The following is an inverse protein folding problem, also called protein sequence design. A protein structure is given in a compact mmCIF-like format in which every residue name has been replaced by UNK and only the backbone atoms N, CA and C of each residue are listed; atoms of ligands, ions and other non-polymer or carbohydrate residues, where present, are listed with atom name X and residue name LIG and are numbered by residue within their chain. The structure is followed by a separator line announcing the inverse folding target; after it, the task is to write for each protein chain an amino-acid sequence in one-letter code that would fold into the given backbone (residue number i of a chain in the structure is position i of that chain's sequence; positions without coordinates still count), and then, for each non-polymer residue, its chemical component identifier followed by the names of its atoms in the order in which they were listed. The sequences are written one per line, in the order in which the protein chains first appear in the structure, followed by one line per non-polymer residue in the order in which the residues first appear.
data_IF_469188490158
#
_entry.id   IF_469188490158
#
_cell.length_a   1.000
_cell.length_b   1.000
_cell.length_c   1.000
_cell.angle_alpha   90.00
_cell.angle_beta   90.00
_cell.angle_gamma   90.00
#
_symmetry.space_group_name_H-M   'P 1'
#
loop_
_entity.id
_entity.type
_entity.pdbx_description
1 polymer ?
#
# COMPACT_ATOMS: atom_id res chain seq x y z
N UNK A 1 -11.13 -22.19 51.24
CA UNK A 1 -10.84 -23.66 50.81
C UNK A 1 -11.94 -24.38 50.85
N UNK A 2 -12.56 -24.16 49.50
CA UNK A 2 -13.88 -24.90 50.10
C UNK A 2 -13.68 -26.55 50.13
N UNK A 3 -14.30 -27.33 51.08
CA UNK A 3 -13.57 -28.34 51.18
C UNK A 3 -14.46 -29.66 50.27
N UNK A 4 -12.99 -30.29 50.42
CA UNK A 4 -13.92 -31.87 49.38
C UNK A 4 -15.21 -32.37 49.74
N UNK A 5 -16.17 -31.97 50.82
CA UNK A 5 -17.11 -32.30 51.54
C UNK A 5 -18.31 -31.57 50.62
N UNK A 6 -18.34 -30.70 50.06
CA UNK A 6 -19.19 -29.90 49.25
C UNK A 6 -19.02 -29.89 47.53
N UNK A 7 -17.83 -30.62 47.73
CA UNK A 7 -18.15 -31.11 46.09
C UNK A 7 -18.58 -32.63 45.91
N UNK A 8 -18.36 -33.32 47.66
CA UNK A 8 -19.16 -34.72 47.40
C UNK A 8 -20.75 -34.69 47.40
N UNK A 9 -21.20 -33.43 48.06
CA UNK A 9 -22.89 -33.07 47.69
C UNK A 9 -23.41 -33.18 46.88
N UNK A 10 -22.58 -32.62 45.75
CA UNK A 10 -23.02 -32.21 44.21
C UNK A 10 -22.78 -33.06 43.16
N UNK A 11 -21.64 -33.80 43.24
CA UNK A 11 -21.42 -34.96 42.28
C UNK A 11 -22.42 -35.88 42.08
N UNK A 12 -23.46 -36.32 42.44
CA UNK A 12 -24.46 -37.01 41.71
C UNK A 12 -25.69 -35.95 40.70
N UNK A 13 -25.16 -34.94 40.83
CA UNK A 13 -25.74 -33.83 39.70
C UNK A 13 -25.05 -33.61 38.34
N UNK A 14 -23.82 -34.12 38.60
CA UNK A 14 -22.86 -33.79 37.19
C UNK A 14 -22.78 -35.29 36.51
N UNK A 15 -22.31 -35.15 35.76
CA UNK A 15 -22.37 -36.22 34.49
C UNK A 15 -23.46 -37.09 33.73
N UNK A 16 -23.64 -38.02 33.14
CA UNK A 16 -24.20 -38.57 32.17
C UNK A 16 -25.36 -38.77 32.86
N UNK A 17 -26.12 -38.21 34.06
CA UNK A 17 -27.28 -38.05 34.37
C UNK A 17 -28.18 -36.49 34.35
N UNK A 18 -27.12 -35.64 33.80
CA UNK A 18 -27.80 -34.29 33.90
C UNK A 18 -28.98 -33.87 33.22
N UNK A 19 -29.18 -34.62 31.94
CA UNK A 19 -30.40 -34.60 30.95
C UNK A 19 -31.31 -35.00 31.68
N UNK A 20 -31.04 -36.12 32.82
CA UNK A 20 -32.36 -36.79 33.65
C UNK A 20 -32.81 -36.37 34.49
N UNK A 21 -31.97 -35.79 35.41
CA UNK A 21 -31.82 -34.72 36.35
C UNK A 21 -33.05 -33.19 35.42
N UNK A 22 -32.31 -32.45 34.98
CA UNK A 22 -33.06 -31.53 34.16
C UNK A 22 -34.54 -31.89 33.81
N UNK A 23 -34.76 -33.13 33.46
CA UNK A 23 -36.22 -33.39 33.14
C UNK A 23 -37.24 -33.71 34.09
N UNK A 24 -36.37 -34.11 35.63
CA UNK A 24 -36.94 -34.27 37.16
C UNK A 24 -37.21 -33.15 37.81
N UNK A 25 -36.32 -32.28 37.34
CA UNK A 25 -36.89 -30.73 37.83
C UNK A 25 -37.48 -30.29 37.10
N UNK A 26 -37.67 -30.19 35.84
CA UNK A 26 -38.65 -29.37 34.92
C UNK A 26 -40.26 -30.24 35.28
N UNK A 27 -40.10 -31.69 35.67
CA UNK A 27 -41.53 -31.98 36.30
C UNK A 27 -42.18 -31.89 37.70
N UNK A 28 -41.14 -31.30 38.74
CA UNK A 28 -41.17 -30.98 39.50
C UNK A 28 -41.49 -29.20 39.72
N UNK A 29 -40.87 -28.27 38.72
CA UNK A 29 -41.58 -27.04 38.45
C UNK A 29 -42.79 -27.19 37.80
N UNK A 30 -43.27 -28.20 37.18
CA UNK A 30 -44.86 -28.11 36.77
C UNK A 30 -46.05 -28.71 37.80
N UNK A 31 -45.33 -29.99 38.52
CA UNK A 31 -46.17 -30.30 39.92
C UNK A 31 -44.99 -30.90 40.59
N UNK A 32 -44.76 -30.07 41.99
CA UNK A 32 -43.73 -31.28 43.06
C UNK A 32 -44.37 -32.51 43.12
N UNK A 33 -45.50 -32.58 42.99
CA UNK A 33 -46.09 -34.17 43.62
C UNK A 33 -45.51 -35.45 42.62
N UNK A 34 -45.23 -35.18 41.19
CA UNK A 34 -44.95 -35.64 39.62
C UNK A 34 -43.46 -36.76 39.87
N UNK A 35 -43.07 -36.20 40.73
CA UNK A 35 -41.19 -36.62 41.42
C UNK A 35 -41.38 -37.29 42.62
N UNK A 36 -40.75 -38.48 42.70
CA UNK A 36 -40.26 -39.38 43.82
C UNK A 36 -39.95 -38.58 45.13
N UNK A 37 -40.68 -39.21 45.88
CA UNK A 37 -40.65 -38.07 47.48
C UNK A 37 -38.89 -37.51 47.81
N UNK A 38 -37.95 -38.64 47.74
CA UNK A 38 -36.27 -38.06 47.75
C UNK A 38 -35.56 -36.78 47.12
N UNK A 39 -36.06 -36.81 45.58
CA UNK A 39 -35.89 -35.98 44.96
C UNK A 39 -36.82 -34.64 44.78
N UNK A 40 -38.22 -34.58 45.48
CA UNK A 40 -38.93 -33.99 45.71
C UNK A 40 -37.62 -32.93 47.54
N UNK A 41 -37.89 -33.76 48.12
CA UNK A 41 -37.22 -33.13 49.32
C UNK A 41 -35.94 -32.43 49.15
N UNK A 42 -35.07 -33.33 47.95
CA UNK A 42 -33.90 -32.00 47.45
C UNK A 42 -34.16 -31.16 46.94
N UNK A 43 -34.97 -31.32 45.81
CA UNK A 43 -35.14 -29.43 44.90
C UNK A 43 -35.73 -28.72 46.19
N UNK A 44 -36.78 -29.49 47.06
CA UNK A 44 -37.48 -28.54 48.04
C UNK A 44 -35.87 -27.54 48.81
N UNK A 45 -35.16 -28.60 49.23
CA UNK A 45 -33.99 -27.97 49.97
C UNK A 45 -33.06 -26.97 48.82
N UNK A 46 -33.03 -27.03 48.25
CA UNK A 46 -32.11 -26.28 46.97
C UNK A 46 -33.20 -24.55 47.01
N UNK A 47 -34.26 -24.51 46.98
CA UNK A 47 -35.36 -23.17 46.90
C UNK A 47 -35.13 -22.94 47.95
N UNK A 48 -34.92 -23.33 49.38
CA UNK A 48 -34.79 -22.70 50.60
C UNK A 48 -33.61 -22.30 50.54
N UNK A 49 -32.20 -22.34 50.48
CA UNK A 49 -31.01 -22.25 50.34
C UNK A 49 -30.82 -21.20 48.87
N UNK A 50 -31.31 -20.71 48.19
CA UNK A 50 -31.50 -19.79 47.24
C UNK A 50 -31.69 -18.30 47.69
N UNK A 51 -30.72 -17.13 48.48
CA UNK A 51 -31.03 -16.01 48.86
C UNK A 51 -31.20 -15.22 47.23
N UNK A 52 -31.94 -15.64 46.76
CA UNK A 52 -31.50 -14.71 45.31
C UNK A 52 -33.68 -14.48 45.03
N UNK A 53 -34.11 -12.95 44.76
CA UNK A 53 -35.26 -12.60 44.30
C UNK A 53 -35.81 -13.07 42.83
N UNK A 54 -35.02 -14.53 42.16
CA UNK A 54 -35.76 -14.77 40.59
C UNK A 54 -36.39 -16.23 41.20
N UNK A 55 -37.63 -16.15 40.69
CA UNK A 55 -38.32 -17.35 40.71
C UNK A 55 -37.43 -17.85 39.08
N UNK A 56 -37.25 -19.36 39.73
CA UNK A 56 -36.97 -20.30 38.51
C UNK A 56 -37.87 -20.35 37.48
N UNK A 57 -37.02 -20.37 36.74
CA UNK A 57 -37.75 -20.14 35.07
C UNK A 57 -37.36 -21.53 34.11
N UNK A 58 -38.43 -22.29 34.28
CA UNK A 58 -38.47 -23.76 33.40
C UNK A 58 -37.97 -23.75 32.15
N UNK A 59 -37.21 -24.00 32.00
CA UNK A 59 -36.08 -24.39 30.50
C UNK A 59 -37.25 -24.95 29.28
N UNK A 60 -38.15 -25.72 29.28
CA UNK A 60 -38.86 -25.99 28.42
C UNK A 60 -40.21 -24.75 27.71
N UNK A 61 -40.43 -23.36 28.60
CA UNK A 61 -40.60 -22.52 28.12
C UNK A 61 -39.08 -21.43 27.67
N UNK A 62 -37.90 -21.67 28.12
CA UNK A 62 -37.09 -20.88 27.82
C UNK A 62 -37.10 -21.49 26.12
N UNK A 63 -36.67 -22.55 25.96
CA UNK A 63 -36.63 -23.49 24.68
C UNK A 63 -37.57 -23.49 23.45
N UNK A 64 -39.16 -23.17 24.33
CA UNK A 64 -40.33 -23.12 23.68
C UNK A 64 -40.12 -21.77 23.08
N UNK A 65 -39.65 -20.61 23.44
CA UNK A 65 -39.52 -19.39 23.65
C UNK A 65 -38.22 -18.99 21.71
N UNK A 66 -37.43 -20.14 22.25
CA UNK A 66 -36.16 -20.00 21.23
C UNK A 66 -36.90 -20.90 19.82
N UNK A 67 -37.03 -21.84 20.07
CA UNK A 67 -38.11 -22.19 18.98
C UNK A 67 -38.80 -21.67 18.16
N UNK A 68 -39.60 -20.86 19.15
CA UNK A 68 -40.57 -19.74 18.18
C UNK A 68 -39.81 -18.70 17.67
N UNK A 69 -38.81 -18.62 18.11
CA UNK A 69 -38.13 -17.78 17.69
C UNK A 69 -37.12 -18.15 16.77
N UNK A 70 -37.04 -19.25 15.95
CA UNK A 70 -36.13 -19.69 14.97
C UNK A 70 -36.32 -18.19 13.84
N UNK A 71 -35.04 -17.39 14.20
CA UNK A 71 -34.82 -16.53 12.97
C UNK A 71 -35.65 -17.22 12.16
N UNK A 72 -36.35 -16.46 11.24
CA UNK A 72 -37.25 -16.72 10.07
C UNK A 72 -36.07 -15.84 9.64
N UNK A 73 -35.01 -16.09 9.36
CA UNK A 73 -33.59 -15.71 8.09
C UNK A 73 -34.30 -16.32 7.00
N UNK A 74 -35.53 -14.96 6.27
CA UNK A 74 -36.39 -15.25 5.64
C UNK A 74 -35.06 -16.08 4.36
N UNK A 75 -35.53 -16.71 3.34
CA UNK A 75 -34.26 -17.54 2.54
C UNK A 75 -33.45 -16.37 1.87
N UNK A 76 -34.36 -15.24 1.18
CA UNK A 76 -34.03 -14.26 0.58
C UNK A 76 -33.13 -13.60 1.93
N UNK A 77 -32.98 -13.37 2.61
CA UNK A 77 -31.92 -12.41 3.62
C UNK A 77 -30.54 -13.59 3.75
N UNK A 78 -30.60 -14.70 3.73
CA UNK A 78 -29.73 -15.70 3.69
C UNK A 78 -28.76 -15.65 2.11
N UNK A 79 -29.61 -15.67 1.04
CA UNK A 79 -29.27 -15.54 -0.10
C UNK A 79 -28.20 -13.91 -0.60
N UNK A 80 -29.24 -12.42 0.03
CA UNK A 80 -28.65 -11.41 0.05
C UNK A 80 -27.64 -11.52 1.14
N UNK A 81 -27.34 -11.76 1.81
CA UNK A 81 -26.29 -11.83 2.95
C UNK A 81 -24.66 -12.32 2.54
N UNK A 82 -25.26 -13.99 1.49
CA UNK A 82 -23.99 -14.51 1.09
C UNK A 82 -23.50 -13.53 -0.35
N UNK A 83 -24.20 -12.98 -0.80
CA UNK A 83 -24.12 -12.08 -2.38
C UNK A 83 -23.77 -11.00 -1.60
N UNK A 84 -23.91 -10.17 -0.17
CA UNK A 84 -22.75 -9.30 0.23
C UNK A 84 -21.37 -9.80 0.59
N UNK A 85 -20.93 -10.91 1.05
CA UNK A 85 -19.63 -11.23 1.32
C UNK A 85 -18.85 -11.45 -0.32
N UNK A 86 -19.50 -11.96 -1.09
CA UNK A 86 -18.91 -12.15 -2.67
C UNK A 86 -18.54 -10.31 -3.16
N UNK A 87 -19.57 -9.78 -2.56
CA UNK A 87 -19.50 -8.17 -3.24
C UNK A 87 -17.78 -7.63 -1.91
N UNK A 88 -17.78 -8.28 -1.02
CA UNK A 88 -16.69 -8.13 -0.39
C UNK A 88 -15.69 -8.56 -1.12
N UNK A 89 -15.26 -9.79 -1.52
CA UNK A 89 -14.43 -10.54 -2.29
C UNK A 89 -14.07 -9.58 -3.12
N UNK A 90 -14.93 -9.20 -4.35
CA UNK A 90 -14.80 -8.22 -5.53
C UNK A 90 -13.72 -7.19 -5.02
N UNK A 91 -14.61 -6.27 -4.23
CA UNK A 91 -14.28 -5.00 -4.02
C UNK A 91 -12.53 -5.77 -3.09
N UNK A 92 -12.27 -6.31 -2.23
CA UNK A 92 -10.21 -6.91 -2.27
C UNK A 92 -9.75 -7.21 -3.57
N UNK A 93 -10.35 -8.34 -4.10
CA UNK A 93 -9.99 -8.15 -5.39
C UNK A 93 -9.54 -7.27 -6.38
N UNK A 94 -10.31 -6.31 -6.18
CA UNK A 94 -9.77 -4.76 -7.09
C UNK A 94 -8.63 -4.03 -5.97
N UNK A 95 -8.77 -4.04 -5.04
CA UNK A 95 -7.90 -3.53 -4.11
C UNK A 95 -6.31 -4.08 -4.18
N UNK A 96 -6.45 -5.34 -4.21
CA UNK A 96 -5.19 -6.02 -4.42
C UNK A 96 -4.88 -6.31 -6.57
N UNK A 97 -5.84 -6.24 -6.85
CA UNK A 97 -5.22 -6.99 -8.59
C UNK A 97 -5.35 -5.44 -9.29
N UNK A 98 -6.41 -4.88 -9.22
CA UNK A 98 -6.72 -3.78 -9.96
C UNK A 98 -6.16 -3.30 -11.01
N UNK A 99 -4.68 -3.21 -10.40
CA UNK A 99 -3.37 -2.58 -11.06
C UNK A 99 -3.01 -4.00 -12.59
N UNK A 100 -3.38 -4.94 -12.59
CA UNK A 100 -3.57 -5.53 -14.13
C UNK A 100 -4.33 -5.11 -14.31
N UNK A 101 -5.52 -4.43 -14.73
CA UNK A 101 -6.12 -3.87 -15.57
C UNK A 101 -5.65 -2.80 -15.81
N UNK A 102 -5.15 -2.05 -15.13
CA UNK A 102 -4.89 -0.56 -15.27
C UNK A 102 -4.12 -0.39 -16.51
N UNK A 103 -4.14 0.75 -17.36
CA UNK A 103 -3.69 1.20 -18.28
C UNK A 103 -2.17 1.93 -18.44
N UNK A 104 -1.55 1.01 -17.88
CA UNK A 104 0.28 1.29 -17.34
C UNK A 104 0.98 1.54 -18.61
N UNK A 105 0.55 0.96 -19.57
CA UNK A 105 1.49 1.21 -21.05
C UNK A 105 1.13 2.55 -21.86
N UNK A 106 1.89 3.43 -21.79
CA UNK A 106 1.68 4.54 -22.64
C UNK A 106 1.86 4.31 -23.98
N UNK A 107 2.62 3.22 -24.61
CA UNK A 107 2.62 3.03 -25.73
C UNK A 107 1.84 1.81 -26.63
N UNK A 108 1.29 1.25 -25.36
CA UNK A 108 0.02 0.26 -25.65
C UNK A 108 1.34 -0.84 -26.57
N UNK A 109 1.83 -1.18 -26.00
CA UNK A 109 2.72 -2.43 -26.66
C UNK A 109 2.21 -3.52 -26.41
N UNK A 110 1.44 -3.96 -25.25
CA UNK A 110 1.07 -4.97 -24.47
C UNK A 110 -0.64 -4.60 -24.45
N UNK A 111 -1.65 -5.89 -24.24
CA UNK A 111 -2.62 -5.74 -23.38
C UNK A 111 -2.10 -6.06 -21.70
N UNK A 112 -3.25 -5.43 -21.12
CA UNK A 112 -3.58 -5.58 -19.95
C UNK A 112 -3.65 -7.03 -19.47
N UNK A 113 -2.77 -7.47 -18.19
CA UNK A 113 -3.32 -9.05 -18.19
C UNK A 113 -4.21 -9.12 -16.97
N UNK A 114 -5.15 -9.02 -17.98
CA UNK A 114 -6.88 -8.68 -16.86
C UNK A 114 -6.66 -10.34 -16.14
N UNK A 115 -6.99 -10.15 -15.06
CA UNK A 115 -7.36 -11.60 -13.83
C UNK A 115 -9.06 -11.71 -14.70
N UNK A 116 -9.30 -13.30 -14.10
CA UNK A 116 -11.10 -13.39 -14.31
C UNK A 116 -11.91 -12.75 -12.75
N UNK A 117 -10.71 -12.83 -11.83
CA UNK A 117 -10.93 -12.47 -10.36
C UNK A 117 -11.67 -10.83 -10.37
N UNK A 118 -11.49 -9.90 -10.80
CA UNK A 118 -11.49 -8.49 -11.39
C UNK A 118 -13.34 -8.64 -12.03
N UNK A 119 -13.79 -9.92 -12.61
CA UNK A 119 -15.14 -10.06 -12.97
C UNK A 119 -15.94 -10.53 -11.72
N UNK A 120 -16.90 -9.76 -11.94
CA UNK A 120 -18.23 -9.82 -10.65
C UNK A 120 -18.98 -11.31 -10.68
N UNK A 121 -18.89 -11.96 -12.28
CA UNK A 121 -18.85 -13.35 -12.24
C UNK A 121 -18.23 -14.28 -11.83
N UNK A 122 -16.89 -14.17 -11.43
CA UNK A 122 -16.30 -15.08 -10.73
C UNK A 122 -16.47 -15.30 -9.47
N UNK A 123 -17.45 -14.22 -9.20
CA UNK A 123 -18.14 -14.55 -7.36
C UNK A 123 -19.54 -14.68 -7.62
N UNK A 124 -19.71 -15.63 -8.54
CA UNK A 124 -21.72 -15.80 -8.52
C UNK A 124 -22.77 -14.56 -8.40
N UNK A 125 -21.76 -13.61 -8.83
CA UNK A 125 -22.97 -12.70 -9.06
C UNK A 125 -23.46 -12.49 -10.39
N UNK A 126 -24.53 -12.50 -10.86
CA UNK A 126 -25.04 -12.25 -11.90
C UNK A 126 -25.72 -10.59 -12.72
N UNK A 127 -26.06 -10.34 -14.00
CA UNK A 127 -27.04 -8.93 -14.43
C UNK A 127 -27.49 -8.68 -13.52
N UNK A 128 -28.34 -9.48 -12.71
CA UNK A 128 -29.88 -8.83 -12.04
C UNK A 128 -29.16 -8.62 -10.63
N UNK A 129 -27.58 -8.91 -10.56
CA UNK A 129 -27.48 -8.43 -9.23
C UNK A 129 -26.26 -6.60 -9.27
N UNK A 130 -26.43 -6.38 -10.71
CA UNK A 130 -25.99 -5.09 -10.53
C UNK A 130 -26.73 -3.58 -10.23
N UNK A 131 -28.08 -3.82 -10.21
CA UNK A 131 -28.79 -2.74 -9.15
C UNK A 131 -29.56 -3.26 -8.59
N UNK A 132 -28.84 -4.45 -7.54
CA UNK A 132 -28.92 -4.51 -6.14
C UNK A 132 -28.01 -3.19 -5.19
N UNK A 133 -28.18 -3.54 -4.32
CA UNK A 133 -27.91 -2.30 -3.54
C UNK A 133 -26.72 -3.23 -2.29
N UNK A 134 -25.82 -3.12 -2.36
CA UNK A 134 -24.75 -3.91 -1.39
C UNK A 134 -23.68 -2.68 -0.27
N UNK A 135 -23.77 -3.13 0.67
CA UNK A 135 -22.47 -2.55 1.38
C UNK A 135 -21.16 -2.13 1.18
N UNK A 136 -20.77 -0.95 0.94
CA UNK A 136 -19.42 -0.46 0.04
C UNK A 136 -18.83 -0.07 1.40
N UNK A 137 -18.11 -0.45 1.85
CA UNK A 137 -17.33 -0.16 3.45
C UNK A 137 -15.64 1.00 2.66
N UNK A 138 -16.03 1.97 2.41
CA UNK A 138 -14.91 2.46 2.17
C UNK A 138 -14.71 3.31 3.33
N UNK A 139 -13.22 2.84 3.86
CA UNK A 139 -12.82 3.23 5.33
C UNK A 139 -14.18 3.65 6.64
N UNK A 140 -14.64 4.82 6.52
CA UNK A 140 -15.33 4.52 8.11
C UNK A 140 -16.75 5.53 7.44
N UNK A 141 -17.40 5.44 6.06
CA UNK A 141 -18.49 5.62 5.90
C UNK A 141 -18.88 4.24 5.35
N UNK A 142 -20.18 3.89 5.87
CA UNK A 142 -21.09 2.38 5.63
C UNK A 142 -21.73 3.14 4.63
N UNK A 143 -21.45 2.98 3.37
CA UNK A 143 -22.67 3.87 2.24
C UNK A 143 -23.15 2.12 1.45
N UNK A 144 -24.71 2.39 1.26
CA UNK A 144 -25.29 1.20 0.20
C UNK A 144 -24.72 2.12 -0.55
N UNK A 145 -25.06 1.16 -1.74
CA UNK A 145 -24.52 1.69 -3.39
C UNK A 145 -25.20 0.62 -4.41
N UNK A 146 -25.62 0.72 -5.20
CA UNK A 146 -25.60 -0.73 -6.48
C UNK A 146 -24.32 -1.02 -6.83
N UNK A 147 -24.40 -2.17 -7.29
CA UNK A 147 -22.95 -2.89 -7.54
C UNK A 147 -22.23 -2.90 -8.56
N UNK A 148 -23.38 -1.94 -9.68
CA UNK A 148 -22.63 -1.34 -10.66
C UNK A 148 -21.92 -0.17 -10.34
N UNK A 149 -22.59 1.11 -9.89
CA UNK A 149 -21.61 1.77 -8.70
C UNK A 149 -20.45 1.66 -8.28
N UNK A 150 -20.56 0.59 -7.61
CA UNK A 150 -19.34 0.12 -6.78
C UNK A 150 -17.97 -0.21 -7.76
N UNK A 151 -18.12 -1.13 -8.37
CA UNK A 151 -17.61 -1.77 -10.09
C UNK A 151 -16.91 -0.30 -10.07
N UNK A 152 -17.81 0.69 -11.21
CA UNK A 152 -17.43 1.68 -11.97
C UNK A 152 -16.50 2.74 -10.68
N UNK A 153 -16.77 2.66 -9.61
CA UNK A 153 -16.04 3.25 -8.98
C UNK A 153 -14.50 2.92 -8.41
N UNK A 154 -14.74 1.14 -8.36
CA UNK A 154 -13.14 0.45 -8.24
C UNK A 154 -12.32 0.60 -9.41
N UNK A 155 -12.83 0.17 -10.59
CA UNK A 155 -12.24 0.76 -12.17
C UNK A 155 -11.74 1.88 -11.83
N UNK A 156 -12.47 2.84 -10.91
CA UNK A 156 -11.78 4.43 -11.87
C UNK A 156 -10.73 4.45 -10.66
N UNK A 157 -10.69 3.86 -9.67
CA UNK A 157 -9.88 4.20 -8.86
C UNK A 157 -8.59 3.36 -9.12
N UNK A 158 -8.92 1.87 -9.33
CA UNK A 158 -7.99 0.90 -8.82
C UNK A 158 -7.10 0.63 -10.69
N UNK A 159 -8.23 0.79 -11.96
CA UNK A 159 -7.80 0.35 -13.19
C UNK A 159 -7.46 1.60 -14.53
N UNK A 160 -7.32 2.79 -13.39
CA UNK A 160 -7.21 3.95 -14.82
C UNK A 160 -5.87 3.97 -15.26
N UNK A 161 -5.37 5.01 -15.13
CA UNK A 161 -3.52 5.55 -15.86
C UNK A 161 -2.81 5.32 -14.88
N UNK A 162 -3.31 5.06 -13.42
CA UNK A 162 -2.25 4.52 -11.95
C UNK A 162 -2.83 2.96 -11.54
N UNK A 163 -1.33 2.12 -11.46
CA UNK A 163 -1.76 0.84 -10.82
C UNK A 163 -1.36 1.23 -9.04
N UNK A 164 -2.14 0.37 -7.79
CA UNK A 164 -1.86 1.00 -6.91
C UNK A 164 -1.41 -0.81 -6.53
N UNK A 165 -0.08 -0.74 -5.68
CA UNK A 165 0.05 -2.20 -5.02
C UNK A 165 0.80 -2.51 -3.63
N UNK A 166 -0.14 -2.39 -2.87
CA UNK A 166 -0.18 -2.22 -1.06
C UNK A 166 -0.49 -3.18 -0.50
N UNK A 167 -1.13 -4.38 -0.80
CA UNK A 167 -2.17 -5.14 -0.06
C UNK A 167 -1.28 -6.06 0.27
N UNK A 168 0.54 -5.99 -0.01
CA UNK A 168 1.71 -6.78 0.36
C UNK A 168 2.44 -6.09 2.15
N UNK A 169 1.46 -5.18 1.81
CA UNK A 169 2.19 -4.55 2.92
C UNK A 169 1.83 -5.23 4.46
N UNK A 170 2.51 -5.61 5.75
CA UNK A 170 1.83 -6.61 6.72
C UNK A 170 1.13 -5.71 8.00
N UNK A 171 1.50 -4.08 7.99
CA UNK A 171 0.73 -3.70 8.82
C UNK A 171 -0.59 -2.85 8.56
N UNK A 172 -1.50 -3.65 8.75
CA UNK A 172 -3.38 -3.14 9.02
C UNK A 172 -3.37 -1.68 8.59
N UNK A 173 -2.62 -0.56 9.86
CA UNK A 173 -2.96 0.53 9.61
C UNK A 173 -2.68 1.31 8.23
N UNK A 174 -1.50 1.13 7.98
CA UNK A 174 -0.97 1.23 6.82
C UNK A 174 -1.54 0.63 5.53
N UNK A 175 -2.34 -0.04 5.13
CA UNK A 175 -3.28 -1.21 4.15
C UNK A 175 -4.50 -0.08 4.32
N UNK A 176 -5.25 0.21 5.75
CA UNK A 176 -6.13 0.94 5.65
C UNK A 176 -6.23 2.57 5.65
N UNK A 177 -4.92 2.89 5.71
CA UNK A 177 -4.54 4.62 5.36
C UNK A 177 -4.39 4.53 3.78
N UNK A 178 -3.93 3.49 3.17
CA UNK A 178 -4.10 3.53 1.83
C UNK A 178 -5.40 3.61 0.83
N UNK A 179 -6.06 2.57 1.68
CA UNK A 179 -7.58 2.38 1.23
C UNK A 179 -8.46 3.76 1.53
N UNK A 180 -8.15 4.84 2.51
CA UNK A 180 -8.60 5.93 3.19
C UNK A 180 -8.55 6.69 2.10
N UNK A 181 -6.89 6.91 1.40
CA UNK A 181 -6.69 7.60 0.65
C UNK A 181 -6.73 7.82 -0.47
N UNK A 182 -7.07 6.41 -1.25
CA UNK A 182 -7.29 5.92 -2.56
C UNK A 182 -8.51 6.30 -2.87
N UNK A 183 -9.48 6.09 -2.10
CA UNK A 183 -11.14 6.02 -1.71
C UNK A 183 -12.14 6.94 -1.59
N UNK A 184 -11.40 7.39 -0.27
CA UNK A 184 -12.13 8.84 -0.15
C UNK A 184 -11.88 10.15 -0.69
N UNK A 185 -10.51 10.47 -0.82
CA UNK A 185 -9.87 11.41 -1.49
C UNK A 185 -9.69 11.47 -2.65
N UNK A 186 -10.54 10.33 -3.57
CA UNK A 186 -10.59 9.57 -5.53
C UNK A 186 -9.13 10.70 -5.93
N UNK A 187 -8.55 10.08 -5.54
CA UNK A 187 -7.02 10.62 -5.89
C UNK A 187 -6.46 10.54 -7.57
N UNK A 188 -7.14 9.34 -8.05
CA UNK A 188 -7.17 9.49 -9.23
C UNK A 188 -7.81 10.27 -10.45
N UNK A 189 -8.55 11.25 -9.62
CA UNK A 189 -9.74 12.05 -10.14
C UNK A 189 -9.04 13.73 -9.23
N UNK A 190 -8.22 13.59 -8.27
CA UNK A 190 -8.53 15.00 -7.81
C UNK A 190 -8.07 15.95 -9.00
N UNK A 191 -9.07 16.89 -8.90
CA UNK A 191 -8.83 17.61 -9.61
C UNK A 191 -7.42 18.76 -9.47
N UNK A 192 -6.58 18.79 -10.41
CA UNK A 192 -5.81 20.01 -10.08
C UNK A 192 -6.58 21.41 -10.29
N UNK A 193 -6.12 22.01 -9.63
CA UNK A 193 -6.68 23.35 -9.98
C UNK A 193 -6.09 23.59 -11.18
N UNK A 194 -6.20 25.13 -11.67
CA UNK A 194 -5.77 25.60 -12.96
C UNK A 194 -4.25 25.90 -12.95
N UNK A 195 -3.99 26.61 -11.82
CA UNK A 195 -2.63 26.86 -11.19
C UNK A 195 -1.50 26.09 -11.15
N UNK A 196 -1.87 24.30 -10.73
CA UNK A 196 -1.07 23.50 -10.27
C UNK A 196 -0.87 22.74 -12.00
N UNK A 197 -1.76 22.80 -12.78
CA UNK A 197 -2.16 22.55 -14.23
C UNK A 197 -0.87 23.40 -14.89
N UNK A 198 -1.18 24.51 -14.83
CA UNK A 198 -0.63 25.74 -15.40
C UNK A 198 1.30 25.60 -14.96
N UNK A 199 1.68 25.04 -13.56
CA UNK A 199 2.81 24.44 -12.79
C UNK A 199 3.48 23.48 -13.18
N UNK A 200 2.86 22.16 -13.43
CA UNK A 200 3.20 20.92 -14.24
C UNK A 200 3.28 21.39 -15.72
N UNK A 201 2.15 22.19 -16.75
CA UNK A 201 2.69 22.16 -17.66
C UNK A 201 4.03 23.24 -18.37
N UNK A 202 4.41 24.16 -17.32
CA UNK A 202 5.67 25.03 -17.20
C UNK A 202 6.86 23.98 -17.42
N UNK A 203 6.88 23.05 -16.23
CA UNK A 203 7.72 21.80 -15.82
C UNK A 203 7.80 20.96 -17.02
N UNK A 204 6.94 20.50 -17.72
CA UNK A 204 7.17 19.55 -18.66
C UNK A 204 7.53 20.13 -19.62
N UNK A 205 7.20 22.10 -20.23
CA UNK A 205 8.03 22.40 -21.31
C UNK A 205 9.35 22.53 -20.72
N UNK A 206 9.81 22.93 -19.45
CA UNK A 206 11.33 23.23 -19.28
C UNK A 206 11.78 21.99 -19.71
N UNK A 207 11.71 20.84 -19.02
CA UNK A 207 12.35 18.82 -19.52
C UNK A 207 12.55 18.92 -20.59
N UNK A 208 10.78 19.35 -21.90
CA UNK A 208 11.05 19.11 -23.03
C UNK A 208 12.39 20.32 -23.89
N UNK A 209 12.23 21.31 -23.57
CA UNK A 209 12.84 22.45 -23.82
C UNK A 209 14.62 22.14 -24.04
N UNK A 210 14.47 21.90 -22.48
CA UNK A 210 16.33 21.61 -22.46
C UNK A 210 16.56 20.35 -23.00
N UNK A 211 16.16 19.02 -23.24
CA UNK A 211 16.60 18.42 -23.67
C UNK A 211 16.40 18.73 -25.50
N UNK A 212 15.27 19.10 -25.89
CA UNK A 212 15.38 19.84 -27.89
C UNK A 212 17.01 20.73 -27.95
N UNK A 213 16.78 21.62 -26.70
CA UNK A 213 18.16 22.13 -27.03
C UNK A 213 19.30 21.75 -27.07
N UNK A 214 19.56 20.80 -26.40
CA UNK A 214 20.81 19.99 -26.23
C UNK A 214 21.36 19.24 -27.08
N UNK A 215 20.05 18.76 -27.88
CA UNK A 215 19.82 17.83 -29.31
C UNK A 215 20.43 18.36 -30.85
N UNK A 216 19.84 20.03 -30.24
CA UNK A 216 19.99 20.48 -31.67
C UNK A 216 21.72 21.51 -31.41
N UNK A 217 21.83 21.73 -30.24
CA UNK A 217 22.79 22.47 -30.37
C UNK A 217 24.27 21.17 -30.23
N UNK A 218 24.39 20.43 -29.88
CA UNK A 218 25.26 19.41 -29.38
C UNK A 218 24.82 17.91 -29.79
N UNK A 219 24.93 18.00 -31.20
CA UNK A 219 24.34 16.50 -32.23
C UNK A 219 25.07 15.33 -31.95
N UNK A 220 24.68 14.02 -31.60
CA UNK A 220 26.17 13.17 -31.51
C UNK A 220 26.71 13.20 -30.00
N UNK A 221 26.61 13.77 -29.36
CA UNK A 221 27.31 14.17 -27.94
C UNK A 221 26.53 13.34 -26.58
N UNK A 222 26.55 12.77 -26.32
CA UNK A 222 25.86 11.69 -25.08
C UNK A 222 25.38 12.37 -23.78
N UNK A 223 24.24 12.33 -23.67
CA UNK A 223 23.28 13.54 -23.02
C UNK A 223 22.63 12.42 -22.23
N UNK A 224 22.16 11.05 -22.57
CA UNK A 224 21.38 10.40 -21.85
C UNK A 224 19.75 10.98 -21.51
N UNK A 225 19.02 11.46 -22.27
CA UNK A 225 17.92 12.74 -22.57
C UNK A 225 16.68 11.41 -21.49
N UNK A 226 15.40 12.56 -21.13
CA UNK A 226 14.83 11.93 -20.72
C UNK A 226 13.42 11.50 -21.33
N UNK A 227 13.88 11.75 -22.83
CA UNK A 227 12.75 11.97 -23.33
C UNK A 227 11.29 10.53 -23.36
N UNK A 228 10.46 10.93 -23.28
CA UNK A 228 9.24 10.16 -23.33
C UNK A 228 9.11 10.07 -21.43
N UNK A 229 9.72 10.27 -20.22
CA UNK A 229 9.67 10.31 -19.07
C UNK A 229 9.72 12.16 -18.75
N UNK A 230 9.57 12.89 -19.28
CA UNK A 230 9.72 14.35 -18.89
C UNK A 230 8.51 14.37 -17.49
N UNK A 231 7.66 13.55 -17.00
CA UNK A 231 6.85 13.78 -16.19
C UNK A 231 7.54 13.47 -14.64
N UNK A 232 8.73 13.23 -14.71
CA UNK A 232 9.59 12.73 -14.03
C UNK A 232 10.26 14.03 -12.73
N UNK A 233 10.10 15.07 -14.28
CA UNK A 233 10.96 16.76 -13.48
C UNK A 233 9.71 17.14 -12.28
N UNK A 234 8.05 17.45 -13.39
CA UNK A 234 7.45 18.29 -11.83
C UNK A 234 6.80 17.10 -10.69
N UNK A 235 7.08 15.38 -10.79
CA UNK A 235 6.73 14.58 -9.91
C UNK A 235 7.79 14.81 -9.07
N UNK A 236 9.44 15.03 -9.45
CA UNK A 236 10.65 14.70 -8.38
C UNK A 236 10.32 15.94 -7.55
N UNK A 237 9.98 17.42 -7.98
CA UNK A 237 9.64 18.86 -7.82
C UNK A 237 8.65 18.87 -6.82
N UNK A 238 7.66 18.23 -7.04
CA UNK A 238 6.37 17.98 -5.84
C UNK A 238 6.72 17.14 -4.96
N UNK A 239 7.60 16.15 -4.77
CA UNK A 239 7.89 15.30 -3.63
C UNK A 239 8.92 15.56 -3.00
N UNK A 240 9.91 16.84 -3.30
CA UNK A 240 10.45 17.82 -2.61
C UNK A 240 9.67 18.48 -1.74
N UNK A 241 8.45 19.01 -2.53
CA UNK A 241 8.18 20.03 -1.43
C UNK A 241 6.88 19.38 -0.54
N UNK A 242 6.94 18.95 -1.13
CA UNK A 242 5.44 17.74 0.13
C UNK A 242 7.02 16.78 1.30
N UNK A 243 8.24 16.40 0.82
CA UNK A 243 8.98 15.87 2.24
C UNK A 243 9.05 17.33 2.90
N UNK A 244 9.41 18.73 2.51
CA UNK A 244 9.57 19.99 3.25
C UNK A 244 8.26 20.35 4.28
N UNK A 245 6.76 20.01 3.60
CA UNK A 245 5.86 19.90 4.16
C UNK A 245 5.80 18.85 5.16
N UNK A 246 6.25 18.17 5.36
CA UNK A 246 6.12 16.74 6.11
C UNK A 246 7.77 16.88 7.42
N UNK A 247 7.95 17.84 6.82
CA UNK A 247 8.89 18.14 8.01
C UNK A 247 10.73 18.04 7.81
N UNK A 248 11.29 17.37 6.70
CA UNK A 248 12.27 17.02 6.01
C UNK A 248 13.16 18.42 5.99
N UNK A 249 14.43 17.76 6.72
CA UNK A 249 15.48 18.82 6.66
C UNK A 249 16.47 18.77 4.81
N UNK A 250 16.67 17.32 4.79
CA UNK A 250 17.41 16.84 3.88
C UNK A 250 17.33 15.83 3.24
N UNK A 251 17.22 16.09 1.61
CA UNK A 251 16.99 15.12 0.53
C UNK A 251 18.14 14.54 -0.21
N UNK A 252 18.61 12.93 0.30
CA UNK A 252 19.58 13.24 -0.78
C UNK A 252 19.20 11.90 -1.93
N UNK A 253 19.69 12.70 -3.53
CA UNK A 253 19.15 11.86 -4.37
C UNK A 253 20.39 10.90 -4.76
N UNK A 254 19.96 9.74 -5.22
CA UNK A 254 20.80 8.86 -6.29
C UNK A 254 20.39 8.64 -7.23
N UNK A 255 21.14 8.54 -8.31
CA UNK A 255 20.55 8.28 -10.04
C UNK A 255 21.52 7.79 -10.52
N UNK A 256 21.40 6.92 -11.59
CA UNK A 256 21.88 6.65 -12.91
C UNK A 256 21.78 7.95 -14.03
N UNK A 257 22.51 8.00 -15.05
CA UNK A 257 22.68 8.87 -16.20
C UNK A 257 21.46 9.64 -16.58
N UNK A 258 20.32 8.75 -17.18
CA UNK A 258 19.49 8.58 -17.54
C UNK A 258 18.35 10.15 -16.77
N UNK A 259 18.19 10.61 -17.75
CA UNK A 259 17.32 12.55 -16.73
C UNK A 259 18.18 13.29 -15.65
N UNK A 260 19.48 12.68 -15.87
CA UNK A 260 20.31 13.05 -14.96
C UNK A 260 20.17 14.61 -15.08
N UNK A 261 21.04 14.73 -16.27
CA UNK A 261 20.96 16.57 -16.65
C UNK A 261 20.20 17.29 -16.88
N UNK A 262 18.52 16.80 -16.88
CA UNK A 262 17.14 17.56 -16.84
C UNK A 262 17.44 17.62 -15.31
N UNK A 263 17.16 16.54 -14.52
CA UNK A 263 16.92 16.98 -12.73
C UNK A 263 18.04 18.15 -12.59
N UNK A 264 19.28 18.10 -12.84
CA UNK A 264 20.20 18.85 -12.24
C UNK A 264 19.37 20.28 -12.77
N UNK A 265 19.77 20.79 -14.19
CA UNK A 265 18.80 21.86 -14.52
C UNK A 265 17.37 22.39 -13.85
N UNK A 266 16.32 21.75 -14.31
CA UNK A 266 15.20 22.06 -14.33
C UNK A 266 14.59 21.76 -12.37
N UNK A 267 15.16 21.04 -11.69
CA UNK A 267 15.22 20.76 -10.22
C UNK A 267 15.92 21.01 -9.51
N UNK A 268 17.17 20.56 -9.37
CA UNK A 268 18.10 21.51 -8.27
C UNK A 268 19.19 22.25 -8.87
N UNK A 269 18.16 23.31 -9.84
CA UNK A 269 18.94 24.58 -9.89
C UNK A 269 20.11 25.01 -10.56
N UNK A 270 21.02 23.69 -11.05
CA UNK A 270 22.19 24.17 -11.78
C UNK A 270 22.17 24.91 -13.02
N UNK A 271 23.08 26.28 -12.62
CA UNK A 271 22.55 27.16 -14.35
C UNK A 271 23.09 26.61 -15.57
N UNK A 272 21.79 26.51 -16.52
CA UNK A 272 22.04 25.94 -17.61
C UNK A 272 23.44 26.48 -18.23
N UNK A 273 23.92 27.40 -18.15
CA UNK A 273 25.62 28.02 -18.86
C UNK A 273 26.57 27.35 -17.97
N UNK A 274 26.23 26.47 -16.85
CA UNK A 274 27.54 25.83 -16.47
C UNK A 274 27.62 24.75 -17.26
N UNK A 275 26.02 23.83 -17.41
CA UNK A 275 25.86 22.37 -18.30
C UNK A 275 26.15 22.79 -19.40
N UNK A 276 26.28 24.28 -20.05
CA UNK A 276 26.36 24.33 -21.56
C UNK A 276 28.32 24.04 -21.79
N UNK A 277 28.70 24.85 -20.70
CA UNK A 277 30.52 24.88 -20.85
C UNK A 277 31.05 23.77 -20.68
N UNK A 278 30.80 22.77 -19.94
CA UNK A 278 30.77 21.16 -19.64
C UNK A 278 30.55 20.75 -20.83
N UNK A 279 29.25 20.68 -22.03
CA UNK A 279 29.73 20.24 -23.45
C UNK A 279 30.50 20.98 -24.44
N UNK A 280 31.02 22.10 -24.12
CA UNK A 280 32.03 23.07 -24.96
C UNK A 280 33.29 23.02 -24.73
N UNK A 281 33.59 21.70 -24.02
CA UNK A 281 34.83 21.33 -23.48
C UNK A 281 35.87 22.78 -22.79
N UNK A 282 35.10 23.99 -22.43
CA UNK A 282 35.56 24.94 -22.55
C UNK A 282 36.40 24.80 -20.97
N UNK A 283 36.72 24.08 -20.29
CA UNK A 283 36.66 23.74 -19.02
C UNK A 283 38.54 23.78 -19.19
N UNK A 284 38.96 24.72 -18.78
CA UNK A 284 40.14 25.24 -18.07
C UNK A 284 40.43 24.09 -16.87
N UNK A 285 40.74 23.31 -16.96
CA UNK A 285 41.50 22.20 -15.62
C UNK A 285 42.27 23.05 -14.71
N UNK A 286 41.54 23.91 -13.96
CA UNK A 286 42.20 24.04 -12.52
C UNK A 286 42.09 23.01 -11.90
N UNK A 287 43.53 22.68 -11.16
CA UNK A 287 43.70 21.66 -10.75
C UNK A 287 43.03 20.53 -9.61
N UNK A 288 41.69 21.19 -9.27
CA UNK A 288 41.47 20.03 -8.45
C UNK A 288 40.28 19.36 -9.05
N UNK A 289 39.72 19.68 -10.79
CA UNK A 289 38.77 18.68 -11.69
C UNK A 289 39.35 17.59 -11.81
N UNK A 290 38.29 16.44 -11.36
CA UNK A 290 39.12 14.69 -11.80
C UNK A 290 39.03 14.45 -13.19
N UNK A 291 38.25 15.28 -14.36
CA UNK A 291 38.11 15.13 -15.40
C UNK A 291 36.98 14.13 -15.63
N UNK A 292 35.76 13.92 -14.84
CA UNK A 292 35.05 13.05 -14.80
C UNK A 292 33.98 13.86 -15.94
N UNK A 293 33.12 12.35 -16.24
CA UNK A 293 32.18 13.07 -17.25
C UNK A 293 30.96 13.70 -16.91
N UNK A 294 30.47 14.76 -17.54
CA UNK A 294 29.11 15.55 -16.99
C UNK A 294 28.44 14.24 -16.45
N UNK A 295 27.63 13.47 -17.21
CA UNK A 295 26.69 13.37 -16.33
C UNK A 295 26.91 12.93 -15.43
N UNK A 296 27.66 12.27 -14.47
CA UNK A 296 27.94 11.68 -13.23
C UNK A 296 28.65 13.30 -12.33
N UNK A 297 28.45 14.22 -12.43
CA UNK A 297 28.51 15.53 -11.56
C UNK A 297 27.45 15.12 -10.77
N UNK A 298 27.74 15.32 -9.27
CA UNK A 298 26.14 15.87 -8.24
C UNK A 298 26.36 17.41 -8.67
N UNK A 299 25.26 17.62 -7.63
CA UNK A 299 25.49 19.15 -6.70
C UNK A 299 24.21 18.94 -5.66
N UNK A 300 24.55 20.14 -4.82
CA UNK A 300 23.61 20.18 -3.94
C UNK A 300 23.34 21.80 -3.54
N UNK A 301 22.18 21.86 -3.39
CA UNK A 301 21.22 23.13 -2.94
C UNK A 301 19.94 23.36 -2.44
N UNK A 302 19.82 24.52 -1.90
CA UNK A 302 18.77 24.28 -0.75
C UNK A 302 17.32 24.90 -1.52
N UNK A 303 16.47 24.03 -1.73
CA UNK A 303 14.91 24.38 -2.50
C UNK A 303 13.94 24.90 -1.33
N UNK A 304 13.25 26.18 -1.43
CA UNK A 304 12.42 26.59 -0.55
C UNK A 304 11.03 25.45 -0.84
N UNK A 305 10.83 25.88 0.35
CA UNK A 305 9.14 24.67 0.14
C UNK A 305 8.40 25.66 1.23
N UNK A 306 7.29 25.54 1.52
CA UNK A 306 6.02 25.84 2.32
C UNK A 306 6.52 26.34 3.97
N UNK A 307 7.46 25.26 4.07
CA UNK A 307 7.70 25.04 5.52
C UNK A 307 9.06 25.33 6.14
N UNK A 308 9.95 25.78 4.90
CA UNK A 308 11.21 26.35 4.89
C UNK A 308 12.21 25.90 3.97
N UNK A 309 13.56 25.92 3.71
CA UNK A 309 14.40 25.29 3.04
C UNK A 309 14.56 23.77 3.51
N UNK A 310 14.57 23.19 2.60
CA UNK A 310 15.38 21.57 2.06
C UNK A 310 16.65 21.58 1.29
N UNK A 311 17.36 21.34 1.96
CA UNK A 311 19.12 21.44 1.66
C UNK A 311 19.14 19.97 0.55
N UNK A 312 18.44 20.03 -1.00
CA UNK A 312 18.75 18.94 -1.55
C UNK A 312 20.30 18.16 -2.49
N UNK A 313 20.29 17.17 -2.00
CA UNK A 313 22.08 17.09 -2.65
C UNK A 313 21.95 15.52 -3.56
N UNK A 314 22.28 15.91 -4.82
CA UNK A 314 22.36 14.77 -5.86
C UNK A 314 24.02 14.44 -5.74
N UNK A 315 24.28 13.37 -5.34
CA UNK A 315 25.93 12.31 -4.83
C UNK A 315 25.97 12.07 -6.60
N UNK A 316 27.33 12.59 -6.51
CA UNK A 316 28.13 11.81 -8.37
C UNK A 316 28.13 10.25 -8.31
N UNK A 317 27.80 9.97 -9.37
CA UNK A 317 27.76 8.53 -9.77
C UNK A 317 28.74 8.04 -10.83
N UNK A 318 29.31 6.74 -10.85
CA UNK A 318 29.69 6.44 -11.82
C UNK A 318 29.00 5.67 -12.89
N UNK A 319 29.66 5.25 -13.69
CA UNK A 319 29.14 4.09 -14.99
C UNK A 319 28.34 3.13 -14.79
N UNK A 320 28.46 2.69 -13.74
CA UNK A 320 28.48 1.31 -12.98
C UNK A 320 27.16 1.63 -12.19
N UNK A 321 25.71 0.81 -12.48
CA UNK A 321 24.53 1.17 -12.99
C UNK A 321 24.29 0.20 -11.29
N UNK A 322 23.52 1.36 -10.96
CA UNK A 322 23.11 0.94 -8.84
C UNK A 322 23.76 1.01 -7.86
N UNK A 323 25.27 1.24 -8.49
CA UNK A 323 26.56 1.31 -7.16
C UNK A 323 26.20 2.24 -6.21
N UNK A 324 25.57 3.50 -6.92
CA UNK A 324 25.08 4.84 -5.58
C UNK A 324 24.20 4.03 -4.94
N UNK A 325 23.52 3.76 -5.00
CA UNK A 325 22.09 2.87 -3.75
C UNK A 325 23.18 3.03 -2.57
N UNK A 326 23.74 1.99 -1.95
CA UNK A 326 24.21 1.86 -0.93
C UNK A 326 25.28 2.88 0.00
N UNK A 327 25.43 3.49 -1.28
CA UNK A 327 26.22 5.16 -0.94
C UNK A 327 25.43 6.31 -0.61
N UNK A 328 24.11 6.25 -0.97
CA UNK A 328 23.33 6.98 -0.68
C UNK A 328 22.56 6.75 1.00
N UNK A 329 22.36 5.29 0.65
CA UNK A 329 22.07 5.05 2.51
C UNK A 329 22.58 5.15 3.26
N UNK A 330 24.28 4.95 3.02
CA UNK A 330 25.31 4.94 3.94
C UNK A 330 25.44 6.98 4.34
N UNK A 331 24.86 7.63 2.79
CA UNK A 331 25.15 9.01 3.36
C UNK A 331 23.94 9.23 4.39
N UNK A 332 22.83 9.07 3.87
CA UNK A 332 21.59 9.61 4.83
C UNK A 332 21.71 8.99 6.15
N UNK A 333 22.33 7.49 6.43
CA UNK A 333 22.47 7.25 7.35
C UNK A 333 23.69 8.33 8.70
N UNK A 334 24.70 8.71 8.00
CA UNK A 334 25.34 9.47 8.50
C UNK A 334 25.34 10.99 8.89
N UNK A 335 24.29 11.54 7.97
CA UNK A 335 23.35 12.85 8.58
C UNK A 335 22.64 12.79 9.05
N UNK A 336 21.22 11.57 9.25
CA UNK A 336 20.66 11.26 10.27
C UNK A 336 21.26 11.33 11.76
N UNK A 337 22.88 10.48 11.86
CA UNK A 337 23.43 10.30 13.10
C UNK A 337 24.21 11.53 13.61
N UNK A 338 24.32 12.78 12.93
CA UNK A 338 25.07 13.97 12.96
C UNK A 338 23.84 14.91 13.45
N UNK A 339 22.78 15.12 12.68
CA UNK A 339 21.58 15.60 13.18
C UNK A 339 20.88 15.53 14.56
N UNK A 340 21.24 13.88 14.98
CA UNK A 340 20.66 13.66 16.17
C UNK A 340 18.47 12.93 15.73
N UNK A 341 18.56 12.51 14.26
CA UNK A 341 17.51 12.22 13.93
C UNK A 341 17.39 10.85 13.73
N UNK A 342 16.88 10.64 15.50
CA UNK A 342 16.86 9.19 15.96
C UNK A 342 15.33 8.44 15.05
N UNK A 343 14.35 9.37 14.97
CA UNK A 343 13.27 8.75 14.38
C UNK A 343 12.94 8.98 13.01
N UNK A 344 14.47 9.12 12.02
CA UNK A 344 14.84 8.74 10.10
C UNK A 344 13.91 10.13 9.66
N UNK A 345 12.95 11.04 9.91
CA UNK A 345 12.44 11.58 9.17
C UNK A 345 12.67 13.14 9.12
N UNK A 346 13.82 13.55 9.30
CA UNK A 346 13.93 14.56 8.68
C UNK A 346 15.39 14.47 7.56
N UNK A 347 16.20 13.35 7.47
CA UNK A 347 16.41 13.35 6.34
C UNK A 347 16.55 12.04 5.15
N UNK A 348 15.68 12.54 4.11
CA UNK A 348 15.09 11.30 3.16
C UNK A 348 16.19 10.86 1.88
N UNK A 349 16.42 9.91 1.90
CA UNK A 349 16.63 9.05 0.65
C UNK A 349 16.18 8.79 -0.21
N UNK A 350 16.06 9.58 -1.80
CA UNK A 350 15.76 9.30 -2.87
C UNK A 350 16.56 8.25 -4.22
N UNK A 351 15.91 7.35 -4.71
CA UNK A 351 16.70 6.24 -5.54
C UNK A 351 15.84 6.42 -6.90
N UNK A 352 16.86 6.96 -8.07
CA UNK A 352 15.96 6.78 -9.15
C UNK A 352 16.39 6.05 -10.26
N UNK A 353 15.32 5.19 -10.50
CA UNK A 353 16.53 3.68 -11.45
C UNK A 353 16.07 3.79 -13.08
N UNK A 354 16.64 3.26 -13.86
CA UNK A 354 16.45 2.80 -15.07
C UNK A 354 15.70 0.78 -14.53
N UNK A 355 14.56 0.39 -15.20
CA UNK A 355 13.68 -0.55 -14.76
C UNK A 355 15.06 -1.41 -15.21
N UNK A 356 15.57 -2.03 -16.26
CA UNK A 356 16.21 -2.99 -16.50
C UNK A 356 17.47 -2.97 -15.61
N UNK A 357 17.95 -2.25 -14.97
CA UNK A 357 18.96 -2.18 -13.67
C UNK A 357 18.57 -2.19 -12.54
N UNK A 358 17.46 -1.93 -12.07
CA UNK A 358 16.59 -2.38 -11.09
C UNK A 358 16.47 -3.87 -10.72
N UNK A 359 16.16 -4.72 -11.78
CA UNK A 359 16.16 -5.66 -11.83
C UNK A 359 16.93 -6.37 -11.57
N UNK A 360 17.86 -5.83 -12.92
CA UNK A 360 19.51 -6.72 -13.14
C UNK A 360 20.31 -6.98 -12.36
N UNK A 361 20.32 -5.92 -11.75
CA UNK A 361 21.49 -5.69 -10.77
C UNK A 361 21.66 -5.81 -9.23
N UNK A 362 22.37 -6.84 -8.90
CA UNK A 362 22.08 -7.75 -7.60
C UNK A 362 22.44 -6.65 -6.45
N UNK A 363 23.12 -5.74 -6.80
CA UNK A 363 23.33 -4.35 -5.53
C UNK A 363 21.74 -3.90 -5.07
N UNK A 364 21.21 -4.07 -5.91
CA UNK A 364 20.01 -3.28 -5.39
C UNK A 364 19.36 -4.54 -4.37
N UNK A 365 19.40 -5.59 -4.66
CA UNK A 365 19.01 -6.58 -4.10
C UNK A 365 19.82 -6.39 -2.40
N UNK A 366 21.04 -6.66 -2.11
CA UNK A 366 21.79 -6.22 -1.58
C UNK A 366 21.77 -4.99 -0.48
N UNK A 367 21.19 -3.82 -1.70
CA UNK A 367 20.71 -2.78 -0.68
C UNK A 367 19.54 -2.92 0.10
N UNK A 368 18.66 -3.41 -0.37
CA UNK A 368 17.15 -3.58 0.73
C UNK A 368 17.45 -4.65 1.71
N UNK A 369 18.38 -5.71 1.29
CA UNK A 369 18.64 -6.19 2.72
C UNK A 369 19.50 -5.76 3.65
N UNK A 370 20.37 -5.30 3.43
CA UNK A 370 20.77 -3.88 4.47
C UNK A 370 19.52 -2.86 4.88
N UNK A 371 18.46 -2.64 4.15
CA UNK A 371 17.11 -1.82 5.16
C UNK A 371 16.52 -2.43 6.39
N UNK A 372 17.21 -3.58 6.51
CA UNK A 372 16.50 -4.57 8.02
C UNK A 372 17.76 -4.72 8.44
N UNK A 373 18.63 -3.91 8.50
CA UNK A 373 19.87 -4.35 9.56
C UNK A 373 20.79 -3.13 10.39
N UNK A 374 20.28 -3.39 11.32
CA UNK A 374 20.37 -2.11 12.54
C UNK A 374 21.19 -1.49 12.57
N UNK A 375 22.40 -1.04 11.89
CA UNK A 375 23.38 -0.49 11.36
C UNK A 375 23.15 0.38 10.16
N UNK A 376 22.63 -0.26 9.43
CA UNK A 376 22.43 0.62 7.77
C UNK A 376 20.52 1.07 7.66
N UNK A 377 19.95 0.71 8.50
CA UNK A 377 18.30 1.35 8.50
C UNK A 377 18.41 2.60 8.52
N UNK A 378 17.55 3.45 7.92
CA UNK A 378 17.25 4.89 7.70
C UNK A 378 16.31 5.18 7.60
N UNK A 379 14.93 4.71 8.19
CA UNK A 379 13.37 4.58 8.23
C UNK A 379 12.90 4.11 6.73
N UNK A 380 13.59 4.33 5.71
CA UNK A 380 13.09 4.14 4.28
C UNK A 380 13.23 4.60 3.04
N UNK A 381 13.02 4.08 1.84
CA UNK A 381 13.73 4.84 0.67
C UNK A 381 12.40 5.22 0.01
N UNK A 382 12.70 6.16 -1.11
CA UNK A 382 11.82 6.39 -1.97
C UNK A 382 12.67 5.57 -3.92
N UNK A 383 12.32 4.71 -4.44
CA UNK A 383 12.72 4.59 -5.20
C UNK A 383 11.34 5.32 -6.40
N UNK A 384 12.44 5.75 -7.53
CA UNK A 384 11.26 6.02 -8.28
C UNK A 384 12.19 5.00 -9.80
N UNK A 385 11.31 4.29 -10.54
CA UNK A 385 11.87 3.75 -11.75
C UNK A 385 11.37 4.31 -12.83
N UNK A 386 12.31 4.84 -13.78
CA UNK A 386 11.64 4.84 -15.01
C UNK A 386 11.98 3.71 -16.16
N UNK A 387 10.48 3.68 -16.37
CA UNK A 387 10.21 2.12 -17.14
C UNK A 387 10.22 2.88 -19.05
N UNK A 388 11.15 2.21 -19.47
CA UNK A 388 11.09 2.56 -20.93
C UNK A 388 11.23 1.50 -21.83
N UNK A 389 10.53 0.00 -20.68
CA UNK A 389 9.92 -0.95 -21.54
C UNK A 389 11.30 -1.85 -22.29
N UNK A 390 12.49 -1.02 -22.18
CA UNK A 390 13.87 -1.80 -23.28
C UNK A 390 14.44 -2.47 -22.07
N UNK A 391 14.80 -3.41 -22.06
CA UNK A 391 16.27 -4.71 -21.57
C UNK A 391 17.08 -4.56 -22.11
N UNK A 392 18.18 -4.06 -21.14
CA UNK A 392 19.45 -4.03 -21.90
C UNK A 392 20.07 -5.11 -22.15
N UNK A 393 20.03 -5.28 -23.47
CA UNK A 393 20.44 -6.01 -24.91
C UNK A 393 19.06 -7.02 -25.18
N UNK A 394 18.00 -6.74 -24.44
CA UNK A 394 16.99 -7.70 -24.28
C UNK A 394 16.20 -7.05 -25.36
N UNK A 395 15.98 -7.36 -27.02
CA UNK A 395 15.18 -7.08 -27.84
C UNK A 395 14.06 -7.31 -27.93
N UNK A 396 13.68 -8.61 -27.58
CA UNK A 396 12.25 -9.78 -27.79
C UNK A 396 11.99 -9.46 -26.46
N UNK A 397 10.67 -9.17 -26.41
CA UNK A 397 10.02 -9.05 -25.29
C UNK A 397 9.41 -10.35 -24.80
N UNK A 398 9.15 -11.60 -25.55
CA UNK A 398 9.55 -12.71 -24.83
C UNK A 398 10.34 -13.60 -23.81
N UNK A 399 11.78 -12.68 -23.95
CA UNK A 399 12.70 -12.70 -23.33
C UNK A 399 12.99 -12.33 -22.12
N UNK A 400 11.88 -11.45 -22.09
CA UNK A 400 12.17 -10.23 -20.61
C UNK A 400 11.00 -10.73 -19.91
N UNK A 401 10.80 -10.42 -18.36
CA UNK A 401 10.31 -10.66 -17.64
C UNK A 401 8.85 -10.26 -18.14
N UNK A 402 7.43 -10.84 -17.81
CA UNK A 402 5.85 -11.01 -18.06
C UNK A 402 5.68 -9.88 -16.95
N UNK A 403 6.45 -9.06 -15.88
CA UNK A 403 5.48 -8.56 -15.21
C UNK A 403 6.74 -7.40 -15.13
N UNK A 404 5.68 -5.73 -14.53
CA UNK A 404 6.31 -5.22 -14.24
C UNK A 404 7.41 -4.95 -13.22
N UNK A 405 8.65 -4.26 -13.15
CA UNK A 405 9.60 -4.83 -12.25
C UNK A 405 9.37 -4.74 -10.93
N UNK A 406 8.52 -3.42 -10.69
CA UNK A 406 8.29 -2.78 -9.14
C UNK A 406 7.11 -4.38 -8.78
N UNK A 407 6.47 -4.55 -9.20
CA UNK A 407 5.82 -6.03 -9.10
C UNK A 407 6.59 -7.60 -8.73
N UNK A 408 7.54 -7.55 -9.67
CA UNK A 408 8.76 -8.89 -9.60
C UNK A 408 9.11 -8.45 -8.67
N UNK A 409 9.71 -7.45 -7.88
CA UNK A 409 10.72 -7.08 -7.25
C UNK A 409 9.91 -7.15 -5.69
N UNK A 410 8.60 -6.55 -5.56
CA UNK A 410 8.11 -6.91 -4.57
C UNK A 410 7.40 -8.57 -3.81
N UNK A 411 7.72 -9.34 -5.08
CA UNK A 411 7.45 -10.89 -4.56
C UNK A 411 8.28 -11.67 -4.35
N UNK A 412 9.63 -11.10 -5.03
CA UNK A 412 11.06 -11.66 -4.31
C UNK A 412 11.06 -11.56 -2.73
N UNK A 413 10.64 -10.24 -2.21
CA UNK A 413 10.55 -10.36 -0.92
C UNK A 413 9.36 -11.45 -0.02
N UNK A 414 8.37 -11.34 -0.58
CA UNK A 414 7.04 -12.30 0.30
C UNK A 414 7.81 -13.82 0.07
N UNK A 415 8.88 -14.14 -0.60
CA UNK A 415 9.09 -15.56 -0.38
C UNK A 415 10.15 -15.99 0.70
N UNK A 416 10.88 -14.76 1.27
CA UNK A 416 11.61 -14.89 2.11
C UNK A 416 10.76 -14.50 3.76
#
# INVERSE_FOLDING_TARGET
MTGMGEFWSTSHTTGGNSSYLESLFESYLDDPASVPTDWRNYFDSLNNESVSNGKDISHAEVVKRFKNKSPILQKNNLELINKQYEVFKLIDAYRQKGHFKANLDPLKLEQPNVTDELSYTFYDLDENDLNKSFNFNSSKDSKNSSLQDIIEFLETVYCSSVGYEFKHISEKEIIDWFIEKLERDKLPNSQLSNEEKIYILKRLGSAEGLAKFLSSRYPGMKRFGIEGAESLIPLVDSLIQNCGISGAEQICFGMAHRGRLNLLVNVLGKPPTELFSEFEEDFELTGDNTGDVKYHLGVSSNILTPNGEVHVSLNNNPSHLEIVDPVIIGSVRARQDRLGDTDREKVVPILIHGDASFSGQGVVMETLQMSQTRAYGVGGTIHIIVNNQIGFTTSNKSDARSTPVSYTHLRAHETT
#
